data_IF_054219991050
#
_entry.id   IF_054219991050
#
_cell.length_a   1.000
_cell.length_b   1.000
_cell.length_c   1.000
_cell.angle_alpha   90.00
_cell.angle_beta   90.00
_cell.angle_gamma   90.00
#
_symmetry.space_group_name_H-M   'P 1'
#
loop_
_entity.id
_entity.type
_entity.pdbx_description
1 polymer ?
#
# COMPACT_ATOMS: atom_id res chain seq x y z
N UNK A 1 -32.63 6.57 17.80
CA UNK A 1 -31.76 6.90 16.70
C UNK A 1 -31.02 5.09 16.31
N UNK A 2 -31.23 4.19 15.28
CA UNK A 2 -30.41 3.55 14.88
C UNK A 2 -29.24 3.75 14.84
N UNK A 3 -28.53 2.76 15.50
CA UNK A 3 -26.79 2.54 15.37
C UNK A 3 -26.56 2.12 14.16
N UNK A 4 -25.44 2.56 13.38
CA UNK A 4 -25.12 2.06 12.32
C UNK A 4 -24.45 0.35 12.43
N UNK A 5 -24.70 -0.06 11.80
CA UNK A 5 -24.04 -1.90 11.65
C UNK A 5 -22.26 -1.44 10.96
N UNK A 6 -21.92 -2.41 12.66
CA UNK A 6 -20.53 -2.91 12.41
C UNK A 6 -19.71 -3.33 11.60
N UNK A 7 -18.34 -3.50 11.58
CA UNK A 7 -17.44 -4.79 11.14
C UNK A 7 -18.25 -6.08 11.55
N UNK A 8 -18.18 -6.12 12.84
CA UNK A 8 -18.99 -7.08 13.36
C UNK A 8 -19.99 -7.62 13.18
N UNK A 9 -21.68 -6.57 13.47
CA UNK A 9 -22.36 -7.13 12.91
C UNK A 9 -22.98 -7.48 11.80
N UNK A 10 -21.83 -7.24 10.42
CA UNK A 10 -21.56 -7.58 9.32
C UNK A 10 -21.25 -9.05 8.94
N UNK A 11 -20.16 -9.62 10.11
CA UNK A 11 -19.68 -10.28 10.32
C UNK A 11 -20.63 -11.81 10.80
N UNK A 12 -21.12 -11.71 11.56
CA UNK A 12 -21.74 -12.54 12.46
C UNK A 12 -23.18 -12.75 11.09
N UNK A 13 -23.57 -11.57 10.67
CA UNK A 13 -24.87 -11.52 9.92
C UNK A 13 -24.37 -12.63 8.23
N UNK A 14 -23.22 -12.02 7.99
CA UNK A 14 -22.30 -13.17 7.20
C UNK A 14 -22.76 -14.70 7.21
N UNK A 15 -21.72 -14.97 8.73
CA UNK A 15 -22.33 -16.59 8.97
C UNK A 15 -23.56 -16.80 8.70
N UNK A 16 -24.44 -16.24 9.69
CA UNK A 16 -25.60 -16.30 9.41
C UNK A 16 -26.34 -16.99 7.96
N UNK A 17 -26.37 -15.80 7.10
CA UNK A 17 -26.55 -15.74 5.78
C UNK A 17 -25.84 -16.85 4.55
N UNK A 18 -24.70 -17.07 4.72
CA UNK A 18 -23.77 -18.63 4.45
C UNK A 18 -24.53 -20.06 5.22
N UNK A 19 -25.05 -19.37 6.28
CA UNK A 19 -25.69 -21.39 7.13
C UNK A 19 -27.23 -21.31 6.29
N UNK A 20 -27.92 -19.82 6.32
CA UNK A 20 -29.18 -20.05 5.94
C UNK A 20 -29.16 -20.83 4.23
N UNK A 21 -28.04 -20.46 3.53
CA UNK A 21 -28.00 -20.62 2.32
C UNK A 21 -27.93 -21.73 2.19
N UNK A 22 -27.53 -22.96 2.78
CA UNK A 22 -26.88 -24.17 2.97
C UNK A 22 -28.53 -25.02 3.62
N UNK A 23 -29.34 -24.68 4.38
CA UNK A 23 -30.49 -24.81 5.14
C UNK A 23 -31.49 -25.07 4.58
N UNK A 24 -32.01 -24.25 3.44
CA UNK A 24 -33.08 -23.86 2.60
C UNK A 24 -34.22 -23.04 3.95
N UNK A 25 -35.46 -23.59 3.22
CA UNK A 25 -36.76 -22.79 3.86
C UNK A 25 -37.31 -23.23 5.12
N UNK A 26 -36.83 -24.82 6.05
CA UNK A 26 -37.37 -25.09 6.84
C UNK A 26 -36.82 -25.03 8.23
N UNK A 27 -35.73 -24.10 7.97
CA UNK A 27 -34.98 -23.47 9.02
C UNK A 27 -34.44 -22.22 8.67
N UNK A 28 -34.95 -21.53 10.03
CA UNK A 28 -34.43 -20.01 10.12
C UNK A 28 -33.34 -19.87 11.02
N UNK A 29 -32.74 -19.25 9.99
CA UNK A 29 -31.02 -19.00 11.18
C UNK A 29 -31.85 -17.68 11.99
N UNK A 30 -31.28 -17.79 13.64
CA UNK A 30 -31.22 -16.44 14.52
C UNK A 30 -29.70 -16.18 14.95
N UNK A 31 -29.88 -14.76 15.11
CA UNK A 31 -28.36 -14.17 15.55
C UNK A 31 -28.69 -14.11 17.33
N UNK A 32 -29.84 -14.36 17.97
CA UNK A 32 -30.34 -13.51 18.56
C UNK A 32 -29.68 -14.03 20.16
N UNK A 33 -30.27 -13.61 21.02
CA UNK A 33 -29.56 -14.30 22.47
C UNK A 33 -30.46 -16.20 22.53
N UNK A 34 -30.04 -17.03 22.99
CA UNK A 34 -30.94 -18.13 23.51
C UNK A 34 -32.21 -18.86 23.44
N UNK A 35 -32.61 -17.31 24.53
CA UNK A 35 -34.03 -17.56 25.21
C UNK A 35 -34.93 -16.71 24.10
N UNK A 36 -34.70 -15.58 23.41
CA UNK A 36 -35.32 -15.33 22.05
C UNK A 36 -35.57 -15.95 20.84
N UNK A 37 -34.31 -17.07 20.66
CA UNK A 37 -34.77 -18.05 19.61
C UNK A 37 -35.14 -18.96 20.05
N UNK A 38 -35.43 -19.37 21.19
CA UNK A 38 -35.95 -20.50 21.28
C UNK A 38 -37.99 -19.88 21.59
N UNK A 39 -38.22 -18.87 22.09
CA UNK A 39 -39.07 -18.35 22.12
C UNK A 39 -40.23 -18.16 20.58
N UNK A 40 -39.13 -17.91 19.46
CA UNK A 40 -39.29 -17.64 18.22
C UNK A 40 -39.61 -18.92 17.95
N UNK A 41 -39.10 -19.94 18.02
CA UNK A 41 -39.09 -21.78 17.60
C UNK A 41 -40.72 -22.07 17.61
N UNK A 42 -41.21 -21.55 19.31
CA UNK A 42 -42.30 -21.97 19.48
C UNK A 42 -43.59 -21.23 18.91
N UNK A 43 -43.30 -19.67 18.80
CA UNK A 43 -44.06 -19.30 17.79
C UNK A 43 -44.07 -19.56 16.29
N UNK A 44 -43.31 -20.61 15.58
CA UNK A 44 -42.91 -20.69 14.25
C UNK A 44 -43.32 -21.66 13.87
N UNK A 45 -43.52 -22.23 12.42
CA UNK A 45 -43.78 -23.82 12.01
C UNK A 45 -42.78 -23.78 11.21
N UNK A 46 -41.37 -23.10 10.79
CA UNK A 46 -40.10 -23.23 11.00
C UNK A 46 -39.05 -23.55 12.26
N UNK A 47 -38.11 -24.65 12.06
CA UNK A 47 -37.06 -24.89 13.28
C UNK A 47 -36.46 -24.15 13.04
N UNK A 48 -35.35 -23.12 14.21
CA UNK A 48 -34.66 -22.28 14.54
C UNK A 48 -33.19 -22.50 14.68
N UNK A 49 -32.50 -21.89 13.93
CA UNK A 49 -31.00 -22.85 14.16
C UNK A 49 -30.07 -21.31 14.53
N UNK A 50 -30.25 -21.12 16.11
CA UNK A 50 -29.51 -20.00 16.87
C UNK A 50 -27.65 -19.88 16.39
N UNK A 51 -27.35 -19.05 16.39
CA UNK A 51 -25.84 -18.47 16.19
C UNK A 51 -25.55 -17.21 17.66
N UNK A 52 -24.94 -17.90 18.70
CA UNK A 52 -25.09 -17.12 20.06
C UNK A 52 -23.70 -16.80 20.03
N UNK A 53 -23.35 -15.70 19.73
CA UNK A 53 -22.04 -15.42 20.20
C UNK A 53 -22.21 -15.03 22.03
N UNK A 54 -21.10 -15.36 22.19
CA UNK A 54 -20.91 -15.57 23.74
C UNK A 54 -19.16 -15.41 24.07
N UNK A 55 -18.69 -14.83 23.25
CA UNK A 55 -16.90 -14.22 23.62
C UNK A 55 -16.24 -14.36 22.29
N UNK A 56 -15.62 -12.78 22.69
CA UNK A 56 -15.11 -12.35 21.54
C UNK A 56 -13.49 -11.88 22.02
N UNK A 57 -12.74 -12.28 21.39
CA UNK A 57 -11.01 -12.56 21.60
C UNK A 57 -10.68 -12.00 20.74
N UNK A 58 -9.29 -11.14 20.97
CA UNK A 58 -8.14 -10.72 19.74
C UNK A 58 -7.61 -12.05 19.43
N UNK A 59 -7.31 -12.17 17.95
CA UNK A 59 -6.91 -13.57 17.50
C UNK A 59 -5.47 -13.65 18.05
N UNK A 60 -4.96 -12.57 18.11
CA UNK A 60 -3.05 -12.75 18.71
C UNK A 60 -2.61 -11.72 18.79
N UNK A 61 -1.51 -11.31 18.63
CA UNK A 61 -0.55 -10.67 18.46
C UNK A 61 -0.41 -10.07 16.94
N UNK A 62 -0.33 -9.65 16.07
CA UNK A 62 0.02 -9.13 14.61
C UNK A 62 1.29 -7.63 14.56
N UNK A 63 2.83 -8.14 15.10
CA UNK A 63 3.52 -7.04 15.59
C UNK A 63 3.65 -6.10 14.46
N UNK A 64 3.39 -6.08 13.41
CA UNK A 64 3.20 -5.49 12.25
C UNK A 64 1.75 -4.78 11.82
N UNK A 65 0.84 -4.68 12.77
CA UNK A 65 -0.59 -3.77 12.48
C UNK A 65 -0.71 -3.05 13.38
N UNK A 66 -0.90 -1.57 11.98
CA UNK A 66 -0.94 -0.45 12.85
C UNK A 66 -2.35 -0.05 13.29
N UNK A 67 -2.59 0.94 14.04
CA UNK A 67 -3.66 1.50 14.14
C UNK A 67 -4.44 1.57 12.35
N UNK A 68 -4.40 1.92 11.87
CA UNK A 68 -4.85 2.44 10.33
C UNK A 68 -5.15 0.88 9.66
N UNK A 69 -5.02 0.41 9.99
CA UNK A 69 -5.16 -1.75 9.41
C UNK A 69 -6.17 -2.47 10.31
N UNK A 70 -6.90 -3.15 9.63
CA UNK A 70 -7.62 -3.64 9.92
C UNK A 70 -7.21 -4.71 11.38
N UNK A 71 -8.47 -4.85 12.30
CA UNK A 71 -7.87 -5.60 13.76
C UNK A 71 -8.69 -7.08 13.45
N UNK A 72 -7.74 -8.00 13.70
CA UNK A 72 -8.87 -9.23 14.06
C UNK A 72 -8.69 -9.93 15.13
N UNK A 73 -10.32 -10.16 15.18
CA UNK A 73 -10.76 -10.94 16.22
C UNK A 73 -11.32 -12.79 15.69
N UNK A 74 -11.22 -13.09 17.56
CA UNK A 74 -12.34 -14.41 17.39
C UNK A 74 -13.34 -14.14 17.71
N UNK A 75 -14.85 -14.70 16.91
CA UNK A 75 -15.94 -15.32 17.57
C UNK A 75 -16.38 -16.35 17.92
N UNK A 76 -16.11 -16.46 19.73
CA UNK A 76 -16.92 -17.71 19.90
C UNK A 76 -18.50 -17.93 19.85
N UNK A 77 -19.07 -18.65 19.39
CA UNK A 77 -20.31 -19.10 19.23
C UNK A 77 -20.57 -20.23 19.69
N UNK A 78 -21.69 -20.67 20.20
CA UNK A 78 -22.84 -21.60 20.44
C UNK A 78 -23.69 -21.85 19.12
N UNK A 79 -23.83 -22.69 18.78
CA UNK A 79 -24.52 -23.18 17.83
C UNK A 79 -26.07 -23.99 18.14
N UNK A 80 -27.24 -23.89 18.14
CA UNK A 80 -27.90 -24.72 19.29
C UNK A 80 -29.29 -24.56 17.96
N UNK A 81 -29.97 -25.45 17.88
CA UNK A 81 -31.40 -25.93 17.09
C UNK A 81 -32.24 -25.74 17.92
N UNK A 82 -33.40 -25.13 17.89
CA UNK A 82 -34.90 -25.02 18.43
C UNK A 82 -35.58 -25.21 17.58
N UNK A 83 -36.39 -26.61 18.32
CA UNK A 83 -37.49 -26.98 17.43
C UNK A 83 -38.39 -26.28 17.22
N UNK A 84 -39.33 -26.33 16.20
CA UNK A 84 -40.57 -25.54 16.01
C UNK A 84 -41.95 -26.15 16.70
N UNK A 85 -42.86 -25.97 16.67
CA UNK A 85 -43.85 -26.62 17.20
C UNK A 85 -44.82 -27.63 16.55
N UNK A 86 -44.59 -27.56 15.05
CA UNK A 86 -45.56 -28.25 14.29
C UNK A 86 -45.22 -29.15 14.31
N UNK A 87 -46.23 -30.39 14.08
CA UNK A 87 -46.40 -31.51 13.74
C UNK A 87 -46.15 -32.83 14.23
N UNK A 88 -45.65 -32.52 16.00
CA UNK A 88 -45.03 -33.70 16.72
C UNK A 88 -43.62 -34.02 15.43
N UNK A 89 -42.75 -33.02 15.45
CA UNK A 89 -41.70 -33.60 15.09
C UNK A 89 -40.39 -34.42 15.63
N UNK A 90 -40.08 -35.30 15.07
CA UNK A 90 -38.91 -36.53 15.22
C UNK A 90 -38.61 -36.08 16.43
N UNK A 91 -38.28 -37.28 17.37
CA UNK A 91 -37.34 -36.99 18.42
C UNK A 91 -36.19 -36.62 18.64
N UNK A 92 -35.57 -36.82 17.23
CA UNK A 92 -33.84 -36.88 16.95
C UNK A 92 -33.75 -35.48 15.96
N UNK A 93 -35.36 -34.64 15.57
CA UNK A 93 -34.80 -33.54 14.92
C UNK A 93 -33.12 -32.11 15.31
N UNK A 94 -33.35 -31.76 16.42
CA UNK A 94 -32.43 -31.31 16.90
C UNK A 94 -31.02 -31.77 16.78
N UNK A 95 -30.87 -33.64 17.04
CA UNK A 95 -29.65 -33.49 15.95
C UNK A 95 -29.65 -33.86 14.99
N UNK A 96 -30.65 -33.84 14.13
CA UNK A 96 -30.65 -33.67 12.59
C UNK A 96 -30.03 -32.30 12.29
N UNK A 97 -30.87 -31.09 12.72
CA UNK A 97 -30.80 -29.48 12.56
C UNK A 97 -29.23 -29.37 12.39
N UNK A 98 -28.48 -29.77 13.92
CA UNK A 98 -27.70 -29.38 14.54
C UNK A 98 -26.27 -30.35 13.49
N UNK A 99 -26.78 -31.46 13.18
CA UNK A 99 -25.90 -32.39 12.52
C UNK A 99 -25.22 -32.14 10.63
N UNK A 100 -26.34 -31.29 10.34
CA UNK A 100 -26.45 -30.58 9.25
C UNK A 100 -25.31 -29.64 9.40
N UNK A 101 -25.78 -28.91 10.09
CA UNK A 101 -25.02 -27.65 10.34
C UNK A 101 -23.19 -28.12 10.57
N UNK A 102 -23.24 -28.54 11.54
CA UNK A 102 -21.89 -29.39 11.39
C UNK A 102 -21.22 -29.59 10.11
N UNK A 103 -22.09 -30.77 9.51
CA UNK A 103 -21.77 -30.74 8.16
C UNK A 103 -21.39 -29.91 7.24
N UNK A 104 -22.19 -28.49 6.98
CA UNK A 104 -21.88 -27.69 6.52
C UNK A 104 -20.47 -26.73 6.56
N UNK A 105 -20.29 -26.48 7.99
CA UNK A 105 -19.38 -25.97 8.14
C UNK A 105 -17.35 -26.95 8.55
N UNK A 106 -18.10 -28.17 8.31
CA UNK A 106 -17.19 -29.39 8.50
C UNK A 106 -16.30 -29.13 6.81
N UNK A 107 -17.42 -29.30 5.94
CA UNK A 107 -17.07 -29.62 4.98
C UNK A 107 -16.43 -28.04 3.69
N UNK A 108 -17.19 -26.72 4.48
CA UNK A 108 -16.45 -25.61 4.19
C UNK A 108 -16.33 -25.02 5.55
N UNK A 109 -14.83 -25.03 5.69
CA UNK A 109 -14.19 -24.26 7.05
C UNK A 109 -14.16 -23.08 6.47
N UNK A 110 -13.58 -22.45 5.39
CA UNK A 110 -13.56 -21.20 5.05
C UNK A 110 -14.49 -20.52 4.47
N UNK A 111 -15.21 -19.08 5.33
CA UNK A 111 -16.53 -19.04 5.04
C UNK A 111 -15.99 -17.84 4.45
N UNK A 112 -16.81 -17.46 2.83
CA UNK A 112 -16.63 -16.16 2.15
C UNK A 112 -17.23 -14.91 2.81
N UNK A 113 -16.07 -13.82 3.69
CA UNK A 113 -17.11 -12.76 3.86
C UNK A 113 -16.69 -11.54 3.02
N UNK A 114 -18.05 -10.48 2.59
CA UNK A 114 -17.54 -9.65 2.15
C UNK A 114 -17.83 -8.49 2.69
N UNK A 115 -16.99 -7.44 3.58
CA UNK A 115 -16.60 -6.83 4.26
C UNK A 115 -16.99 -5.03 3.36
N UNK A 116 -17.25 -4.27 3.98
CA UNK A 116 -16.99 -2.78 3.26
C UNK A 116 -15.73 -2.10 3.66
N UNK A 117 -14.99 -2.05 2.77
CA UNK A 117 -13.61 -1.82 3.06
C UNK A 117 -12.66 -1.11 2.00
N UNK A 118 -12.94 0.16 2.68
CA UNK A 118 -11.98 1.08 1.63
C UNK A 118 -11.76 2.29 2.81
N UNK A 119 -10.95 3.70 2.56
CA UNK A 119 -10.82 4.61 3.17
C UNK A 119 -12.24 5.36 2.77
N UNK A 120 -13.34 4.99 3.85
CA UNK A 120 -13.77 6.66 4.06
C UNK A 120 -13.29 7.55 3.77
N UNK A 121 -13.97 8.24 2.65
CA UNK A 121 -14.15 9.81 2.80
C UNK A 121 -14.86 10.27 3.99
N UNK A 122 -15.34 11.39 3.55
CA UNK A 122 -16.58 11.95 4.83
C UNK A 122 -17.95 10.82 5.16
N UNK A 123 -17.84 10.16 4.39
CA UNK A 123 -18.59 9.12 4.86
C UNK A 123 -18.41 7.93 5.50
N UNK A 124 -19.86 7.07 5.66
CA UNK A 124 -20.13 6.10 5.86
C UNK A 124 -19.26 4.71 5.50
N UNK A 125 -18.50 3.94 6.22
CA UNK A 125 -17.47 2.98 5.66
C UNK A 125 -18.14 2.03 4.57
N UNK A 126 -19.61 1.92 4.77
CA UNK A 126 -20.85 1.02 4.00
C UNK A 126 -20.29 1.11 2.22
N UNK A 127 -19.98 2.65 2.69
CA UNK A 127 -20.25 3.10 0.58
C UNK A 127 -18.71 2.77 0.38
N UNK A 128 -17.68 2.10 1.16
CA UNK A 128 -16.38 1.86 0.13
C UNK A 128 -16.51 0.82 -0.29
N UNK A 129 -15.41 0.73 -1.15
CA UNK A 129 -14.82 -0.67 -1.83
C UNK A 129 -15.32 -2.12 -1.13
N UNK A 130 -15.63 -3.47 -1.39
CA UNK A 130 -15.84 -4.26 -0.68
C UNK A 130 -14.39 -4.85 -1.02
N UNK A 131 -13.70 -5.15 0.21
CA UNK A 131 -12.90 -5.98 0.77
C UNK A 131 -13.44 -7.39 0.89
N UNK A 132 -12.96 -8.76 0.39
CA UNK A 132 -12.93 -9.65 0.58
C UNK A 132 -11.93 -10.04 1.39
N UNK A 133 -12.71 -10.92 2.65
CA UNK A 133 -12.33 -11.74 3.49
C UNK A 133 -12.71 -13.47 3.83
N UNK A 134 -11.89 -14.35 4.42
CA UNK A 134 -11.96 -15.74 4.06
C UNK A 134 -12.27 -15.66 5.90
N UNK A 135 -13.63 -15.81 6.45
CA UNK A 135 -13.25 -16.67 8.00
C UNK A 135 -13.15 -17.74 7.85
N UNK A 136 -12.58 -18.52 9.23
CA UNK A 136 -12.14 -20.06 9.17
C UNK A 136 -12.99 -20.02 10.37
N UNK A 137 -13.87 -21.25 10.30
CA UNK A 137 -14.58 -21.84 11.32
C UNK A 137 -14.20 -23.18 12.16
N UNK A 138 -13.94 -23.06 13.30
CA UNK A 138 -13.50 -24.32 13.88
C UNK A 138 -14.18 -24.40 14.88
N UNK A 139 -14.10 -25.78 14.98
CA UNK A 139 -15.20 -26.62 15.78
C UNK A 139 -14.20 -27.02 17.42
N UNK A 140 -14.86 -26.19 18.75
CA UNK A 140 -14.29 -26.16 19.59
C UNK A 140 -14.90 -27.43 20.59
N UNK A 141 -13.90 -27.55 21.67
CA UNK A 141 -14.11 -28.36 22.41
C UNK A 141 -14.52 -27.60 24.05
N UNK A 142 -15.27 -27.07 24.39
CA UNK A 142 -15.21 -26.24 25.58
C UNK A 142 -15.38 -27.28 26.62
N UNK A 143 -15.06 -26.61 28.14
CA UNK A 143 -15.22 -27.72 29.19
C UNK A 143 -16.55 -27.14 29.72
N UNK A 144 -16.99 -28.41 30.35
CA UNK A 144 -18.57 -28.68 31.29
C UNK A 144 -18.71 -27.45 31.63
N UNK A 145 -17.80 -26.93 32.75
CA UNK A 145 -18.20 -25.51 33.27
C UNK A 145 -18.81 -24.49 32.63
N UNK A 146 -17.36 -24.25 31.37
CA UNK A 146 -17.83 -23.09 30.08
C UNK A 146 -19.44 -23.42 29.88
N UNK A 147 -19.97 -24.74 29.19
CA UNK A 147 -21.01 -24.76 28.92
C UNK A 147 -22.49 -24.55 29.39
N UNK A 148 -21.89 -25.13 31.02
CA UNK A 148 -22.69 -24.93 32.17
C UNK A 148 -23.03 -23.48 32.68
N UNK A 149 -22.11 -22.67 32.83
CA UNK A 149 -21.93 -21.43 33.00
C UNK A 149 -22.44 -20.50 31.57
N UNK A 150 -22.68 -21.05 30.16
CA UNK A 150 -23.26 -20.29 29.54
C UNK A 150 -25.08 -20.45 29.71
N UNK A 151 -25.22 -21.58 29.39
CA UNK A 151 -26.46 -21.73 30.12
C UNK A 151 -27.55 -21.83 31.15
N UNK A 152 -27.04 -21.37 32.34
CA UNK A 152 -27.21 -21.11 33.23
C UNK A 152 -27.79 -19.85 33.65
N UNK A 153 -27.34 -18.39 32.93
CA UNK A 153 -27.13 -17.39 32.23
C UNK A 153 -27.82 -17.27 31.18
N UNK A 154 -28.98 -17.65 31.03
CA UNK A 154 -29.62 -17.96 29.65
C UNK A 154 -30.86 -17.52 30.38
N UNK A 155 -31.35 -17.70 31.60
CA UNK A 155 -32.48 -17.67 31.80
C UNK A 155 -33.04 -19.03 32.96
N UNK A 156 -33.79 -18.93 33.76
CA UNK A 156 -34.35 -20.48 34.66
C UNK A 156 -35.42 -21.05 34.10
N UNK A 157 -35.96 -20.13 32.70
CA UNK A 157 -37.08 -21.43 32.14
C UNK A 157 -36.51 -21.89 30.82
N UNK A 158 -35.16 -21.92 30.18
CA UNK A 158 -34.77 -22.08 29.00
C UNK A 158 -33.74 -23.26 29.86
N UNK A 159 -34.64 -24.95 29.29
CA UNK A 159 -33.47 -26.25 30.01
C UNK A 159 -31.96 -25.91 28.68
N UNK A 160 -30.97 -26.47 29.36
CA UNK A 160 -29.70 -26.78 28.91
C UNK A 160 -30.01 -27.76 27.30
N UNK A 161 -29.65 -27.56 26.39
CA UNK A 161 -29.95 -28.00 24.91
C UNK A 161 -28.27 -28.51 24.15
N UNK A 162 -28.58 -29.35 23.21
CA UNK A 162 -27.43 -29.77 22.76
C UNK A 162 -26.99 -28.87 21.78
N UNK A 163 -25.71 -28.31 21.98
CA UNK A 163 -25.10 -27.69 21.11
C UNK A 163 -23.76 -27.75 20.22
N UNK A 164 -23.47 -27.04 19.37
CA UNK A 164 -21.79 -27.45 18.76
C UNK A 164 -21.06 -25.74 18.85
N UNK A 165 -20.23 -25.74 19.80
CA UNK A 165 -19.22 -24.80 19.96
C UNK A 165 -18.44 -24.43 18.69
N UNK A 166 -18.40 -23.22 17.91
CA UNK A 166 -17.54 -23.10 16.77
C UNK A 166 -16.61 -21.69 18.00
N UNK A 167 -15.48 -21.64 16.88
CA UNK A 167 -14.96 -19.94 16.89
C UNK A 167 -14.53 -19.79 15.47
N UNK A 168 -15.25 -18.59 15.00
CA UNK A 168 -14.64 -18.04 13.96
C UNK A 168 -14.02 -17.23 13.82
N UNK A 169 -12.22 -17.21 13.46
CA UNK A 169 -11.17 -16.37 13.28
C UNK A 169 -11.16 -15.40 12.30
N UNK A 170 -10.23 -14.74 12.21
CA UNK A 170 -9.99 -13.57 11.31
C UNK A 170 -11.26 -12.83 10.90
N UNK A 171 -11.95 -12.80 11.99
CA UNK A 171 -12.96 -11.27 11.83
C UNK A 171 -12.05 -10.21 11.66
N UNK A 172 -12.80 -9.44 10.58
CA UNK A 172 -11.75 -7.97 10.42
C UNK A 172 -12.65 -6.84 11.33
N UNK A 173 -12.32 -5.94 12.15
CA UNK A 173 -12.43 -4.98 12.60
C UNK A 173 -11.96 -3.67 12.12
N UNK A 174 -12.81 -2.67 11.07
CA UNK A 174 -11.82 -2.02 9.98
C UNK A 174 -11.84 -0.79 11.28
N UNK A 175 -10.74 -0.24 11.04
CA UNK A 175 -10.19 1.25 11.55
C UNK A 175 -11.23 2.04 11.32
N UNK A 176 -11.45 3.21 11.72
CA UNK A 176 -12.18 4.38 11.05
C UNK A 176 -11.30 5.40 10.04
N UNK A 177 -10.00 4.99 10.10
CA UNK A 177 -8.94 5.70 9.25
C UNK A 177 -8.34 4.72 8.41
N UNK A 178 -8.22 4.06 7.23
CA UNK A 178 -7.54 3.61 7.02
C UNK A 178 -6.28 3.62 6.41
N UNK A 179 -5.16 3.32 6.47
CA UNK A 179 -4.04 3.23 6.11
C UNK A 179 -4.49 4.17 4.63
N UNK A 180 -3.25 5.17 4.18
CA UNK A 180 -3.36 5.68 2.65
C UNK A 180 -1.98 5.08 2.77
N UNK A 181 -1.94 4.20 1.37
CA UNK A 181 -0.75 3.81 0.87
C UNK A 181 0.18 4.38 0.48
N UNK A 182 1.78 4.40 1.23
CA UNK A 182 2.22 5.45 0.75
C UNK A 182 2.18 5.68 -0.92
N UNK A 183 2.30 7.30 -1.42
CA UNK A 183 2.76 7.41 -2.66
C UNK A 183 3.97 6.71 -3.55
N UNK A 184 4.14 6.61 -4.68
CA UNK A 184 5.04 6.03 -5.13
C UNK A 184 6.46 7.02 -4.98
N UNK A 185 7.34 6.81 -4.50
CA UNK A 185 8.58 7.48 -4.48
C UNK A 185 8.77 8.15 -5.89
N UNK A 186 8.56 9.72 -5.89
CA UNK A 186 8.63 10.98 -6.59
C UNK A 186 10.03 10.73 -6.92
N UNK A 187 10.99 11.13 -5.97
CA UNK A 187 11.94 11.44 -5.76
C UNK A 187 13.08 10.52 -5.30
N UNK A 188 14.38 10.46 -5.89
CA UNK A 188 15.35 10.17 -4.90
C UNK A 188 16.67 11.33 -4.89
N UNK A 189 16.60 11.22 -3.55
CA UNK A 189 17.85 12.75 -3.54
C UNK A 189 19.47 11.75 -2.92
N UNK A 190 20.07 12.07 -4.18
CA UNK A 190 21.47 11.67 -4.20
C UNK A 190 22.69 12.34 -3.37
N UNK A 191 23.16 13.06 -2.27
CA UNK A 191 23.81 13.30 -2.07
C UNK A 191 25.68 13.17 -1.74
N UNK A 192 25.96 13.83 -2.75
CA UNK A 192 27.53 13.30 -3.39
C UNK A 192 28.22 13.65 -2.04
N UNK A 193 27.82 14.61 -1.41
CA UNK A 193 28.93 15.37 -0.43
C UNK A 193 28.17 15.39 1.04
N UNK A 194 27.85 14.21 1.03
CA UNK A 194 27.26 13.82 2.54
C UNK A 194 28.10 14.13 3.83
N UNK A 195 27.72 15.07 4.61
CA UNK A 195 27.71 15.08 6.06
C UNK A 195 27.72 14.36 7.21
N UNK A 196 28.60 13.86 7.74
CA UNK A 196 28.88 13.31 9.07
C UNK A 196 28.02 14.22 10.11
N UNK A 197 27.95 15.70 10.09
CA UNK A 197 27.70 16.18 10.90
C UNK A 197 25.95 16.07 11.42
N UNK A 198 25.76 16.37 12.41
CA UNK A 198 24.97 16.36 12.94
C UNK A 198 23.90 14.04 12.63
N UNK A 199 25.33 13.25 12.48
CA UNK A 199 24.50 12.31 12.38
C UNK A 199 23.75 11.49 13.49
N UNK A 200 23.38 11.82 14.75
CA UNK A 200 22.33 11.70 15.55
C UNK A 200 21.21 12.09 15.58
N UNK A 201 21.17 13.02 14.22
CA UNK A 201 19.61 13.13 14.39
C UNK A 201 18.82 12.73 13.17
N UNK A 202 17.55 12.58 13.87
CA UNK A 202 16.45 11.23 13.58
C UNK A 202 16.52 11.57 11.65
N UNK A 203 16.63 13.05 11.09
CA UNK A 203 16.54 12.97 9.53
C UNK A 203 18.01 13.87 9.62
N UNK A 204 18.85 13.95 8.31
CA UNK A 204 20.06 14.99 8.19
C UNK A 204 19.53 15.50 7.17
N UNK A 205 19.62 17.07 6.91
CA UNK A 205 19.10 17.21 5.44
C UNK A 205 19.96 17.57 4.87
N UNK A 206 19.71 17.21 3.26
CA UNK A 206 20.38 16.82 2.33
C UNK A 206 21.41 18.29 2.08
N UNK A 207 22.69 18.37 1.89
CA UNK A 207 23.92 19.09 1.50
C UNK A 207 22.92 20.43 0.21
N UNK A 208 23.77 21.68 0.11
CA UNK A 208 23.32 22.40 -0.81
C UNK A 208 23.43 21.67 -2.16
N UNK A 209 24.20 20.55 -2.63
CA UNK A 209 24.73 20.12 -3.80
C UNK A 209 23.83 18.87 -4.38
N UNK A 210 22.84 18.44 -2.89
CA UNK A 210 21.94 17.61 -2.97
C UNK A 210 21.05 17.65 -4.48
N UNK A 211 20.50 16.76 -5.08
CA UNK A 211 19.39 16.93 -6.50
C UNK A 211 18.75 16.05 -6.18
N UNK A 212 17.52 16.88 -6.87
CA UNK A 212 16.25 15.56 -6.81
C UNK A 212 16.42 14.89 -8.15
N UNK A 213 16.70 13.51 -8.34
CA UNK A 213 16.27 12.34 -9.68
C UNK A 213 14.66 12.22 -9.38
N UNK A 214 14.33 12.76 -10.57
CA UNK A 214 12.79 12.07 -11.15
C UNK A 214 13.15 10.59 -10.84
N UNK A 215 11.90 9.61 -10.43
CA UNK A 215 12.34 8.29 -10.88
C UNK A 215 11.23 8.39 -12.37
N UNK A 216 11.86 7.67 -14.00
CA UNK A 216 11.01 7.07 -14.71
C UNK A 216 9.50 6.80 -14.06
N UNK A 217 8.60 7.43 -14.34
CA UNK A 217 7.19 6.64 -13.86
C UNK A 217 7.03 5.27 -14.79
N UNK A 218 6.49 4.36 -14.51
CA UNK A 218 6.13 3.39 -14.92
C UNK A 218 4.93 3.45 -15.62
N UNK A 219 4.72 4.15 -16.40
CA UNK A 219 3.43 4.62 -17.28
C UNK A 219 3.99 5.26 -18.68
N UNK A 220 3.69 4.69 -20.06
CA UNK A 220 3.90 5.48 -20.90
C UNK A 220 3.71 7.08 -21.53
N UNK A 221 3.33 7.91 -20.45
CA UNK A 221 3.19 9.02 -20.76
C UNK A 221 4.42 9.89 -21.18
N UNK A 222 3.80 10.87 -21.74
CA UNK A 222 5.30 11.77 -22.18
C UNK A 222 5.90 12.19 -20.41
N UNK A 223 6.88 12.60 -20.30
CA UNK A 223 7.73 12.77 -19.18
C UNK A 223 7.20 14.52 -18.71
N UNK A 224 7.21 14.36 -17.19
CA UNK A 224 6.67 15.60 -17.06
C UNK A 224 7.47 16.93 -17.17
N UNK A 225 6.70 18.23 -17.51
CA UNK A 225 8.10 18.91 -17.97
C UNK A 225 8.84 19.47 -16.54
N UNK A 226 8.80 19.06 -15.58
CA UNK A 226 9.45 19.15 -14.59
C UNK A 226 10.78 17.79 -14.46
N UNK A 227 11.23 17.73 -15.97
CA UNK A 227 11.87 16.66 -15.32
C UNK A 227 13.91 17.40 -15.51
N UNK A 228 14.56 17.10 -15.28
CA UNK A 228 16.15 17.56 -15.16
C UNK A 228 17.19 16.24 -15.68
N UNK A 229 17.67 16.77 -16.47
CA UNK A 229 18.70 15.93 -17.63
C UNK A 229 19.58 15.39 -16.20
N UNK A 230 20.34 14.29 -16.09
CA UNK A 230 21.47 14.11 -15.41
C UNK A 230 22.74 14.31 -16.00
N UNK A 231 23.80 15.22 -15.75
CA UNK A 231 25.38 14.94 -16.89
C UNK A 231 26.07 14.54 -15.51
N UNK A 232 27.34 14.22 -16.20
CA UNK A 232 28.52 13.76 -15.69
C UNK A 232 29.55 14.01 -16.78
N UNK A 233 31.22 14.27 -16.67
CA UNK A 233 31.96 14.43 -17.31
C UNK A 233 32.33 12.74 -17.49
N UNK A 234 32.55 12.47 -18.59
CA UNK A 234 33.21 10.99 -18.67
C UNK A 234 34.91 11.56 -19.21
N UNK A 235 35.69 10.27 -18.77
CA UNK A 235 36.76 10.19 -19.09
C UNK A 235 37.34 8.87 -19.05
N UNK A 236 38.74 8.88 -18.90
CA UNK A 236 39.25 7.08 -19.10
C UNK A 236 39.04 6.22 -18.10
N UNK A 237 38.78 7.11 -16.74
CA UNK A 237 39.02 6.54 -15.39
C UNK A 237 37.32 6.25 -15.18
N UNK A 238 36.25 6.39 -16.03
CA UNK A 238 34.86 6.77 -15.78
C UNK A 238 33.83 7.50 -15.51
N UNK A 239 33.16 8.06 -14.91
CA UNK A 239 32.40 9.30 -14.76
C UNK A 239 32.93 10.15 -13.84
N UNK A 240 32.65 11.52 -13.80
CA UNK A 240 33.44 12.53 -12.47
C UNK A 240 32.59 13.49 -13.19
N UNK A 241 32.43 14.74 -11.83
CA UNK A 241 31.71 16.03 -11.79
C UNK A 241 33.09 17.14 -11.89
N UNK A 242 34.01 16.66 -12.17
CA UNK A 242 35.24 17.59 -12.43
C UNK A 242 36.25 16.90 -13.15
N UNK A 243 36.67 17.68 -14.49
CA UNK A 243 37.76 17.39 -15.26
C UNK A 243 38.92 18.20 -15.40
N UNK A 244 40.31 18.30 -15.60
CA UNK A 244 41.55 18.42 -15.77
C UNK A 244 41.48 18.90 -17.60
N UNK A 245 40.96 19.24 -18.30
CA UNK A 245 42.26 19.22 -19.98
C UNK A 245 43.55 20.18 -20.07
N UNK A 246 44.37 19.69 -20.95
CA UNK A 246 45.56 20.12 -21.74
C UNK A 246 44.68 21.60 -22.12
N UNK A 247 45.65 22.61 -22.36
CA UNK A 247 45.43 23.99 -23.37
C UNK A 247 44.99 23.39 -24.84
N UNK A 248 44.24 24.37 -25.17
CA UNK A 248 43.63 23.94 -26.75
C UNK A 248 42.46 22.49 -26.45
N UNK A 249 42.58 22.14 -25.53
CA UNK A 249 41.48 20.66 -25.54
C UNK A 249 39.90 21.66 -26.61
N UNK A 250 39.80 21.40 -27.71
CA UNK A 250 38.20 21.91 -28.05
C UNK A 250 36.78 21.07 -27.98
N UNK A 251 37.31 20.19 -27.27
CA UNK A 251 35.92 19.21 -26.72
C UNK A 251 36.29 18.43 -25.55
N UNK A 252 35.23 17.80 -25.19
CA UNK A 252 34.88 17.54 -23.98
C UNK A 252 33.84 16.27 -23.77
N UNK A 253 34.30 14.83 -23.67
CA UNK A 253 33.03 14.31 -23.05
C UNK A 253 31.97 14.00 -22.41
N UNK A 254 30.88 14.45 -22.57
CA UNK A 254 29.49 14.14 -21.33
C UNK A 254 28.87 13.25 -21.71
N UNK A 255 28.66 12.10 -20.25
CA UNK A 255 27.28 11.58 -20.16
C UNK A 255 26.34 12.38 -19.94
N UNK A 256 24.95 12.27 -20.57
CA UNK A 256 24.01 12.59 -20.35
C UNK A 256 22.56 11.50 -20.40
N UNK A 257 21.81 11.95 -19.72
CA UNK A 257 20.69 10.97 -18.98
C UNK A 257 19.72 11.61 -19.06
N UNK A 258 18.78 10.93 -19.27
CA UNK A 258 16.68 11.58 -19.05
C UNK A 258 16.19 10.81 -19.98
N UNK A 259 14.84 11.25 -20.49
CA UNK A 259 14.19 10.70 -21.08
C UNK A 259 14.31 10.63 -22.62
N UNK A 260 14.38 9.01 -23.13
CA UNK A 260 14.49 8.73 -24.34
C UNK A 260 13.95 9.68 -25.95
N UNK A 261 14.70 10.71 -26.31
CA UNK A 261 14.18 11.06 -27.40
C UNK A 261 13.67 12.77 -27.15
N UNK A 262 14.11 13.42 -25.46
CA UNK A 262 13.61 14.26 -25.34
C UNK A 262 15.35 14.98 -26.04
N UNK A 263 15.00 16.64 -25.70
CA UNK A 263 16.27 17.37 -25.95
C UNK A 263 16.54 18.32 -25.06
N UNK A 264 18.17 18.46 -25.00
CA UNK A 264 18.86 19.17 -23.61
C UNK A 264 19.82 20.09 -24.48
N UNK A 265 20.07 21.20 -23.85
CA UNK A 265 20.84 22.07 -24.24
C UNK A 265 21.79 22.41 -23.11
N UNK A 266 22.93 22.43 -23.47
CA UNK A 266 24.32 22.59 -22.50
C UNK A 266 24.88 24.06 -22.96
N UNK A 267 25.13 24.69 -22.06
CA UNK A 267 25.28 25.64 -22.21
C UNK A 267 27.00 26.04 -21.14
N UNK A 268 28.04 26.39 -21.94
CA UNK A 268 29.22 26.61 -21.72
C UNK A 268 29.51 27.58 -21.01
N UNK A 269 29.77 28.32 -19.49
CA UNK A 269 30.30 29.66 -19.01
C UNK A 269 31.50 29.67 -18.58
N UNK A 270 32.60 30.15 -19.35
CA UNK A 270 34.23 30.22 -19.20
C UNK A 270 34.14 31.12 -17.85
N UNK A 271 35.19 31.06 -17.21
CA UNK A 271 36.05 32.42 -16.29
C UNK A 271 37.53 32.32 -16.59
N UNK A 272 37.67 32.44 -17.57
CA UNK A 272 39.22 33.39 -18.05
C UNK A 272 39.79 33.52 -17.23
N UNK A 273 41.65 33.17 -17.45
CA UNK A 273 42.82 33.26 -16.88
C UNK A 273 42.80 34.92 -16.05
N UNK A 274 42.59 35.80 -16.76
CA UNK A 274 42.04 37.14 -16.34
C UNK A 274 40.99 37.78 -15.68
N UNK A 275 39.93 36.38 -14.87
CA UNK A 275 38.75 36.57 -14.49
C UNK A 275 37.83 36.87 -15.18
N UNK A 276 37.62 37.55 -16.84
CA UNK A 276 36.84 37.70 -17.25
C UNK A 276 36.01 36.97 -17.75
N UNK A 277 34.47 36.94 -17.65
CA UNK A 277 33.72 35.89 -18.09
C UNK A 277 33.00 35.87 -19.33
N UNK A 278 32.99 34.50 -20.12
CA UNK A 278 32.86 34.30 -21.50
C UNK A 278 31.82 32.88 -21.16
N UNK A 279 30.53 33.13 -22.28
CA UNK A 279 29.52 32.27 -22.47
C UNK A 279 29.01 31.99 -23.95
N UNK A 280 29.89 30.74 -24.33
CA UNK A 280 29.06 29.88 -25.75
C UNK A 280 27.70 29.97 -25.86
N UNK A 281 27.71 29.87 -27.16
CA UNK A 281 26.57 29.47 -27.75
C UNK A 281 25.56 27.97 -27.31
N UNK A 282 24.58 27.69 -26.94
CA UNK A 282 24.04 26.59 -26.08
C UNK A 282 24.22 25.41 -27.49
N UNK A 283 24.88 24.36 -26.67
CA UNK A 283 24.89 23.31 -27.55
C UNK A 283 23.61 22.08 -27.00
N UNK A 284 23.06 21.31 -28.27
CA UNK A 284 22.17 21.15 -28.30
C UNK A 284 22.39 19.93 -28.75
N UNK A 285 21.51 18.50 -27.43
CA UNK A 285 21.52 17.32 -27.93
C UNK A 285 20.08 16.49 -27.75
N UNK A 286 20.19 15.39 -28.00
CA UNK A 286 18.95 14.58 -28.34
C UNK A 286 19.84 13.17 -27.04
N UNK A 287 18.68 13.17 -26.36
CA UNK A 287 18.91 12.07 -25.32
C UNK A 287 18.33 10.73 -25.86
N UNK A 288 19.64 9.71 -25.69
CA UNK A 288 19.72 8.38 -26.51
C UNK A 288 19.26 6.79 -25.23
N UNK A 289 19.18 7.58 -24.17
CA UNK A 289 19.22 6.53 -23.22
C UNK A 289 18.49 7.50 -21.53
N UNK A 290 17.91 6.36 -20.97
CA UNK A 290 17.64 7.15 -19.49
C UNK A 290 18.83 6.96 -18.69
N UNK A 291 19.59 5.92 -19.07
CA UNK A 291 20.92 5.55 -17.76
C UNK A 291 22.26 5.74 -18.18
N UNK A 292 22.78 6.68 -17.23
CA UNK A 292 24.24 7.56 -17.64
C UNK A 292 25.36 6.71 -17.77
N UNK A 293 25.16 5.24 -17.55
CA UNK A 293 26.61 4.25 -17.20
C UNK A 293 26.17 3.90 -18.97
N UNK A 294 25.22 3.80 -19.46
CA UNK A 294 25.58 3.50 -20.55
C UNK A 294 26.11 4.06 -22.42
N UNK A 295 26.73 3.60 -23.03
CA UNK A 295 27.45 3.89 -23.67
C UNK A 295 27.14 5.12 -24.99
N UNK A 296 25.08 5.03 -25.07
CA UNK A 296 24.63 6.33 -25.88
C UNK A 296 24.64 7.02 -24.93
N UNK A 297 24.71 7.54 -23.81
CA UNK A 297 24.52 8.59 -22.89
C UNK A 297 25.53 9.52 -23.23
N UNK A 298 26.77 8.98 -23.63
CA UNK A 298 27.82 9.35 -24.25
C UNK A 298 27.54 10.96 -25.61
N UNK A 299 28.26 12.15 -25.56
CA UNK A 299 28.19 13.18 -26.14
C UNK A 299 29.55 14.04 -25.88
N UNK A 300 29.91 14.68 -27.31
CA UNK A 300 30.88 15.32 -27.03
C UNK A 300 30.40 16.89 -27.72
N UNK A 301 30.88 17.74 -26.55
CA UNK A 301 30.70 18.90 -26.80
C UNK A 301 31.85 19.83 -26.85
N UNK A 302 31.66 21.03 -27.77
CA UNK A 302 33.33 21.32 -28.28
C UNK A 302 33.16 22.63 -27.10
N UNK A 303 34.22 22.63 -27.20
CA UNK A 303 35.17 23.84 -25.91
C UNK A 303 35.47 25.00 -26.88
N UNK A 304 35.70 26.53 -26.72
CA UNK A 304 35.60 27.38 -27.47
C UNK A 304 36.70 27.94 -26.44
N UNK A 305 38.16 28.22 -27.54
CA UNK A 305 39.26 28.47 -27.34
C UNK A 305 40.52 28.31 -25.59
N UNK A 306 39.96 27.23 -25.61
CA UNK A 306 40.44 26.91 -23.83
C UNK A 306 41.44 27.09 -23.89
N UNK A 307 42.04 27.93 -23.16
CA UNK A 307 43.35 28.63 -22.81
C UNK A 307 43.97 27.91 -20.89
N UNK A 308 45.27 27.54 -20.66
CA UNK A 308 45.55 27.93 -19.31
C UNK A 308 45.30 28.32 -18.67
N UNK A 309 44.85 28.12 -17.44
CA UNK A 309 44.57 28.42 -16.01
C UNK A 309 42.76 29.04 -16.16
N UNK A 310 41.81 28.68 -17.71
CA UNK A 310 40.79 28.74 -17.80
C UNK A 310 39.88 27.80 -16.76
N UNK A 311 38.64 28.04 -16.48
CA UNK A 311 37.36 27.17 -15.95
C UNK A 311 36.19 27.55 -17.10
N UNK A 312 35.87 26.32 -17.13
CA UNK A 312 34.59 26.04 -17.87
C UNK A 312 33.36 25.63 -16.77
N UNK A 313 32.24 26.21 -16.87
CA UNK A 313 30.85 25.61 -15.92
C UNK A 313 29.85 24.99 -16.92
N UNK A 314 29.34 23.88 -17.12
CA UNK A 314 28.54 23.37 -17.75
C UNK A 314 27.25 23.13 -17.00
N UNK A 315 26.15 23.74 -17.67
CA UNK A 315 24.99 24.15 -17.45
C UNK A 315 24.04 23.21 -18.43
N UNK A 316 23.63 22.11 -17.85
CA UNK A 316 22.11 21.28 -18.84
C UNK A 316 21.20 21.85 -18.33
N UNK A 317 20.42 22.43 -19.21
CA UNK A 317 18.99 22.31 -19.40
C UNK A 317 17.95 21.95 -20.66
N UNK A 318 16.75 21.03 -20.02
CA UNK A 318 15.89 20.66 -21.22
C UNK A 318 15.42 21.76 -22.20
N UNK A 319 15.39 21.46 -23.47
CA UNK A 319 15.47 22.12 -24.56
C UNK A 319 14.08 21.92 -25.59
N UNK A 320 13.73 23.35 -26.26
CA UNK A 320 12.12 23.08 -26.67
C UNK A 320 12.48 22.12 -28.27
N UNK A 321 11.34 22.34 -28.78
CA UNK A 321 11.75 21.69 -30.07
C UNK A 321 12.48 22.86 -31.39
N UNK A 322 12.67 24.04 -31.14
CA UNK A 322 13.71 24.31 -31.36
C UNK A 322 15.17 24.55 -31.04
N UNK A 323 15.20 23.69 -29.78
CA UNK A 323 16.77 23.50 -29.08
C UNK A 323 17.00 24.65 -28.72
N UNK A 324 16.07 25.79 -27.92
CA UNK A 324 16.38 26.38 -27.21
C UNK A 324 16.18 25.86 -26.23
N UNK A 325 16.54 26.21 -24.72
CA UNK A 325 16.79 25.77 -23.52
C UNK A 325 15.41 26.97 -22.68
N UNK A 326 15.02 25.85 -22.37
CA UNK A 326 13.40 26.27 -21.56
C UNK A 326 13.78 27.00 -20.11
N UNK A 327 13.33 28.60 -20.67
CA UNK A 327 14.19 29.65 -19.25
C UNK A 327 13.26 29.19 -17.94
N UNK A 328 12.46 28.70 -18.14
CA UNK A 328 11.33 28.02 -16.33
C UNK A 328 12.36 26.88 -16.19
N UNK A 329 13.05 26.21 -16.67
CA UNK A 329 13.62 24.90 -16.00
C UNK A 329 14.53 25.44 -15.13
N UNK A 330 14.78 24.59 -14.38
CA UNK A 330 15.82 24.67 -13.45
C UNK A 330 17.34 23.68 -13.89
N UNK A 331 18.53 24.60 -13.65
CA UNK A 331 19.66 24.22 -14.78
C UNK A 331 19.80 22.32 -13.67
N UNK A 332 20.29 21.28 -14.06
CA UNK A 332 20.82 20.26 -13.54
C UNK A 332 22.09 20.30 -12.63
N UNK A 333 22.59 19.72 -12.15
CA UNK A 333 24.12 19.70 -11.56
C UNK A 333 24.90 20.13 -12.23
N UNK A 334 25.58 21.04 -11.41
CA UNK A 334 27.03 21.55 -12.44
C UNK A 334 27.97 20.63 -12.38
N UNK A 335 28.89 21.04 -13.75
CA UNK A 335 29.95 20.45 -13.71
C UNK A 335 30.94 21.56 -14.14
N UNK A 336 32.15 21.62 -13.43
CA UNK A 336 33.02 22.19 -13.87
C UNK A 336 34.51 21.15 -14.62
N UNK A 337 35.15 21.82 -15.45
CA UNK A 337 36.51 21.88 -16.42
C UNK A 337 37.26 22.50 -15.64
N UNK A 338 38.48 22.16 -15.60
CA UNK A 338 39.75 23.44 -15.66
C UNK A 338 40.74 22.93 -16.74
N UNK A 339 41.49 23.59 -17.14
CA UNK A 339 41.94 24.12 -18.26
C UNK A 339 43.59 23.96 -17.58
N UNK A 340 44.63 23.09 -17.74
CA UNK A 340 45.38 23.04 -16.83
C UNK A 340 46.34 24.23 -17.18
N UNK A 341 47.19 24.98 -15.76
CA UNK A 341 47.80 25.68 -16.17
C UNK A 341 49.47 24.83 -16.33
N UNK A 342 49.78 26.18 -17.36
CA UNK A 342 51.56 25.87 -17.84
C UNK A 342 52.44 25.90 -16.38
#
# INVERSE_FOLDING_TARGET
>A
MAVAASSLSVAVQGIADYLDTEFGEDVIISIDTPLRAHERAKDSDKHVLNIFVYRIAPSGFHAGSGAEEPFFVRLHTLITPFPGDKNNPPEDIELRVLGHAIRVLQSNPVLPAVFPGGPAGEGDFRNAPHRDYRLRAILQAPSMEEINHIWTTQGGELAYRVSAAYEFALVPIEPLALHEPAGPVRTAILDVAGSMAGRDQAFVMPGPDSHPIPRAGRSGGAPPTDWLPLQLLAGDAGLTNRRSLPPGTGQAEVALAGPSGEKVAIEVAWTRADASTDTQPPQVFRLSTARIDEPAARVTITLDNPAAGDRARLMTRPADAAGQPLPEAAPANMLEIRVEGA
#
